data_IF_054694664558
#
_entry.id   IF_054694664558
#
_cell.length_a   1.000
_cell.length_b   1.000
_cell.length_c   1.000
_cell.angle_alpha   90.00
_cell.angle_beta   90.00
_cell.angle_gamma   90.00
#
_symmetry.space_group_name_H-M   'P 1'
#
loop_
_entity.id
_entity.type
_entity.pdbx_description
1 polymer ?
#
# COMPACT_ATOMS: atom_id res chain seq x y z
N UNK A 1 41.84 -1.40 44.64
CA UNK A 1 42.09 -0.72 43.37
C UNK A 1 40.68 -1.51 42.69
N UNK A 2 39.98 0.16 41.86
CA UNK A 2 38.87 -0.05 41.61
C UNK A 2 38.96 0.05 40.22
N UNK A 3 38.03 -0.80 38.97
CA UNK A 3 39.04 -0.93 37.58
C UNK A 3 36.93 -0.42 37.39
N UNK A 4 37.47 1.01 36.73
CA UNK A 4 36.43 1.59 36.36
C UNK A 4 36.62 1.42 34.80
N UNK A 5 35.16 0.93 34.55
CA UNK A 5 35.20 0.73 32.72
C UNK A 5 34.40 1.90 32.16
N UNK A 6 35.08 2.74 31.29
CA UNK A 6 35.05 3.18 30.48
C UNK A 6 33.91 2.77 29.11
N UNK A 7 32.29 3.33 29.39
CA UNK A 7 31.60 3.09 28.10
C UNK A 7 32.03 3.75 26.82
N UNK A 8 32.23 3.89 26.07
CA UNK A 8 32.25 5.04 25.08
C UNK A 8 30.98 5.18 24.31
N UNK A 9 30.13 5.99 24.70
CA UNK A 9 29.44 6.75 23.83
C UNK A 9 29.50 6.87 22.65
N UNK A 10 29.48 6.51 21.92
CA UNK A 10 29.89 6.80 19.99
C UNK A 10 28.99 7.65 19.75
N UNK A 11 29.17 8.70 19.56
CA UNK A 11 27.94 10.02 19.29
C UNK A 11 28.14 9.70 17.69
N UNK A 12 27.44 9.12 16.99
CA UNK A 12 27.26 9.59 14.90
C UNK A 12 27.20 10.58 15.10
N UNK A 13 28.68 11.42 14.58
CA UNK A 13 28.65 12.66 14.16
C UNK A 13 26.99 13.09 12.40
N UNK A 14 26.70 13.60 13.27
CA UNK A 14 26.12 14.88 12.23
C UNK A 14 27.09 14.87 10.71
N UNK A 15 26.73 13.75 10.18
CA UNK A 15 27.02 14.19 8.79
C UNK A 15 26.03 14.51 7.63
N UNK A 16 26.39 15.97 7.43
CA UNK A 16 25.44 16.67 6.17
C UNK A 16 24.62 15.93 5.70
N UNK A 17 22.95 16.25 5.42
CA UNK A 17 22.24 15.47 5.66
C UNK A 17 22.72 14.78 3.50
N UNK A 18 22.62 13.58 3.31
CA UNK A 18 23.22 13.13 2.59
C UNK A 18 21.72 13.52 1.38
N UNK A 19 22.52 14.28 0.54
CA UNK A 19 21.84 14.41 -1.15
C UNK A 19 20.88 13.57 -1.62
N UNK A 20 19.57 13.44 -1.43
CA UNK A 20 18.24 12.40 -2.05
C UNK A 20 18.74 12.21 -3.11
N UNK A 21 19.82 10.73 -3.46
CA UNK A 21 20.06 10.58 -4.88
C UNK A 21 19.14 9.71 -5.62
N UNK A 22 18.30 9.61 -4.62
CA UNK A 22 16.82 9.20 -5.53
C UNK A 22 15.29 10.05 -5.65
N UNK A 23 15.46 10.93 -5.93
CA UNK A 23 13.85 11.65 -5.71
C UNK A 23 13.09 11.58 -6.04
N UNK A 24 12.08 11.05 -5.48
CA UNK A 24 10.80 10.26 -5.54
C UNK A 24 9.26 11.17 -5.53
N UNK A 25 9.16 11.72 -6.03
CA UNK A 25 8.05 12.99 -6.55
C UNK A 25 6.35 12.18 -6.05
N UNK A 26 5.81 11.24 -5.94
CA UNK A 26 5.01 10.65 -5.94
C UNK A 26 4.63 8.94 -6.25
N UNK A 27 3.70 8.40 -5.48
CA UNK A 27 2.75 6.91 -5.77
C UNK A 27 2.78 7.61 -7.67
N UNK A 28 2.90 7.21 -8.57
CA UNK A 28 2.38 7.01 -10.26
C UNK A 28 0.64 6.55 -10.24
N UNK A 29 0.99 4.94 -10.09
CA UNK A 29 0.14 4.38 -9.69
C UNK A 29 0.22 2.73 -9.04
N UNK A 30 0.06 2.01 -8.77
CA UNK A 30 -0.60 0.72 -8.63
C UNK A 30 -0.98 -0.48 -9.39
N UNK A 31 0.05 -1.20 -10.26
CA UNK A 31 -0.70 -1.88 -11.18
C UNK A 31 -0.92 -3.72 -10.75
N UNK A 32 -2.25 -3.48 -10.35
CA UNK A 32 -3.24 -5.00 -9.71
C UNK A 32 -3.21 -5.78 -10.71
N UNK A 33 -2.40 -7.22 -10.81
CA UNK A 33 -3.02 -8.32 -11.73
C UNK A 33 -3.97 -9.16 -11.37
N UNK A 34 -5.27 -9.10 -12.24
CA UNK A 34 -6.15 -9.66 -11.73
C UNK A 34 -6.68 -10.70 -12.29
N UNK A 35 -7.76 -11.55 -12.07
CA UNK A 35 -8.03 -12.68 -13.06
C UNK A 35 -9.41 -12.24 -13.71
N UNK A 36 -9.82 -10.97 -13.55
CA UNK A 36 -10.59 -10.55 -14.70
C UNK A 36 -11.22 -9.19 -14.59
N UNK A 37 -10.17 -8.36 -15.22
CA UNK A 37 -9.94 -7.19 -15.37
C UNK A 37 -11.27 -6.11 -15.19
N UNK A 38 -11.89 -6.41 -16.32
CA UNK A 38 -13.34 -6.13 -16.64
C UNK A 38 -14.23 -6.10 -15.26
N UNK A 39 -14.36 -6.91 -14.74
CA UNK A 39 -15.32 -7.33 -13.59
C UNK A 39 -14.70 -6.65 -12.73
N UNK A 40 -13.75 -7.07 -12.16
CA UNK A 40 -12.58 -5.68 -11.27
C UNK A 40 -12.88 -4.01 -11.22
N UNK A 41 -13.33 -4.25 -12.71
CA UNK A 41 -13.49 -2.60 -12.95
C UNK A 41 -14.84 -2.19 -12.25
N UNK A 42 -15.58 -2.71 -12.36
CA UNK A 42 -16.89 -2.61 -11.93
C UNK A 42 -16.86 -2.31 -10.56
N UNK A 43 -16.09 -3.21 -9.65
CA UNK A 43 -16.01 -3.19 -7.89
C UNK A 43 -14.96 -1.80 -7.88
N UNK A 44 -14.21 -1.28 -8.31
CA UNK A 44 -13.43 -0.24 -7.95
C UNK A 44 -14.51 0.87 -8.33
N UNK A 45 -14.87 0.71 -9.55
CA UNK A 45 -16.02 2.14 -10.07
C UNK A 45 -17.22 2.49 -8.99
N UNK A 46 -18.24 1.10 -8.81
CA UNK A 46 -19.35 1.08 -8.14
C UNK A 46 -19.11 1.29 -6.60
N UNK A 47 -18.15 0.88 -6.46
CA UNK A 47 -18.02 0.25 -4.61
C UNK A 47 -17.12 1.16 -4.20
N UNK A 48 -16.05 1.45 -4.71
CA UNK A 48 -14.80 2.56 -4.03
C UNK A 48 -15.22 3.62 -5.18
N UNK A 49 -16.02 4.46 -6.20
CA UNK A 49 -16.41 5.37 -6.25
C UNK A 49 -14.60 6.06 -7.59
N UNK A 50 -14.32 5.22 -7.94
CA UNK A 50 -13.30 5.42 -9.04
C UNK A 50 -13.84 5.51 -10.45
N UNK A 51 -13.40 6.68 -11.34
CA UNK A 51 -13.59 6.87 -12.10
C UNK A 51 -12.75 5.55 -13.53
N UNK A 52 -13.29 5.36 -14.30
CA UNK A 52 -12.64 4.27 -15.41
C UNK A 52 -12.19 5.53 -16.31
N UNK A 53 -11.15 5.77 -16.63
CA UNK A 53 -10.23 6.84 -17.60
C UNK A 53 -9.64 6.69 -18.61
N UNK A 54 -8.99 5.12 -18.39
CA UNK A 54 -8.26 4.73 -19.75
C UNK A 54 -8.47 2.85 -19.69
N UNK A 55 -7.86 2.64 -20.85
CA UNK A 55 -8.04 1.10 -21.40
C UNK A 55 -6.55 0.87 -22.38
N UNK A 56 -6.17 -0.02 -21.98
CA UNK A 56 -5.19 -1.08 -23.01
C UNK A 56 -5.75 -2.72 -23.25
N UNK A 57 -6.08 -2.94 -24.65
CA UNK A 57 -6.33 -4.16 -24.49
C UNK A 57 -6.57 -4.84 -26.39
N UNK A 58 -7.51 -5.29 -26.39
CA UNK A 58 -7.55 -5.82 -28.20
C UNK A 58 -7.50 -4.76 -29.02
N UNK A 59 -8.28 -3.48 -28.82
CA UNK A 59 -8.84 -2.47 -29.40
C UNK A 59 -7.47 -1.40 -29.66
N UNK A 60 -6.59 -1.93 -28.76
CA UNK A 60 -5.24 -0.94 -28.67
C UNK A 60 -4.51 -1.77 -29.31
N UNK A 61 -4.69 -3.01 -30.08
CA UNK A 61 -3.59 -3.60 -30.16
C UNK A 61 -2.59 -4.35 -29.03
N UNK A 62 -3.30 -4.59 -27.94
CA UNK A 62 -2.89 -5.20 -26.81
C UNK A 62 -3.35 -6.55 -26.84
N UNK A 63 -2.42 -8.23 -27.23
CA UNK A 63 -2.53 -9.30 -27.03
C UNK A 63 -2.60 -10.20 -26.28
N UNK A 64 -1.76 -9.46 -25.07
CA UNK A 64 -1.53 -10.67 -24.22
C UNK A 64 -2.22 -10.10 -22.51
N UNK A 65 -2.65 -8.45 -22.47
CA UNK A 65 -3.39 -8.39 -21.37
C UNK A 65 -4.35 -7.05 -22.01
N UNK A 66 -5.20 -7.46 -20.94
CA UNK A 66 -6.03 -6.15 -20.94
C UNK A 66 -5.96 -5.22 -19.55
N UNK A 67 -6.07 -4.09 -19.60
CA UNK A 67 -6.02 -2.79 -18.38
C UNK A 67 -6.91 -1.79 -18.47
N UNK A 68 -7.33 -1.78 -17.41
CA UNK A 68 -8.38 -0.75 -17.19
C UNK A 68 -8.08 0.12 -16.08
N UNK A 69 -7.87 1.55 -16.20
CA UNK A 69 -7.38 2.26 -15.39
C UNK A 69 -8.22 3.28 -14.27
N UNK A 70 -8.06 3.24 -13.58
CA UNK A 70 -8.93 3.70 -12.38
C UNK A 70 -8.49 5.01 -12.09
N UNK A 71 -9.16 6.32 -11.72
CA UNK A 71 -8.75 7.52 -10.99
C UNK A 71 -9.79 7.49 -9.43
N UNK A 72 -9.72 8.43 -8.66
CA UNK A 72 -10.00 9.09 -7.64
C UNK A 72 -8.75 9.72 -7.32
N UNK A 73 -9.10 11.12 -7.05
CA UNK A 73 -8.30 12.12 -6.37
C UNK A 73 -6.96 12.01 -7.32
N UNK A 74 -5.88 11.44 -6.26
CA UNK A 74 -4.62 11.61 -6.85
C UNK A 74 -3.84 9.92 -6.90
N UNK A 75 -5.42 9.47 -6.57
CA UNK A 75 -5.29 7.53 -6.52
C UNK A 75 -5.26 7.51 -8.60
N UNK A 76 -4.35 6.30 -8.54
CA UNK A 76 -4.50 5.75 -9.60
C UNK A 76 -4.16 3.65 -9.77
N UNK A 77 -5.08 3.59 -10.47
CA UNK A 77 -4.82 1.52 -9.85
C UNK A 77 -5.48 1.38 -11.83
N UNK A 78 -4.13 0.76 -12.25
CA UNK A 78 -4.51 -0.52 -13.15
C UNK A 78 -4.96 -1.62 -12.95
N UNK A 79 -5.42 -2.14 -13.56
CA UNK A 79 -5.86 -3.59 -13.18
C UNK A 79 -6.13 -4.01 -14.62
N UNK A 80 -5.20 -4.94 -14.43
CA UNK A 80 -4.63 -5.84 -15.60
C UNK A 80 -4.99 -7.64 -15.65
N UNK A 81 -5.35 -8.09 -16.57
CA UNK A 81 -5.87 -9.66 -16.42
C UNK A 81 -5.29 -9.96 -17.78
N UNK A 82 -5.17 -11.24 -18.08
CA UNK A 82 -4.13 -11.69 -19.15
C UNK A 82 -5.40 -12.38 -19.67
N UNK A 83 -4.59 -12.14 -21.34
CA UNK A 83 -5.60 -12.65 -22.94
C UNK A 83 -4.73 -13.85 -23.07
N UNK A 84 -4.02 -14.43 -23.00
CA UNK A 84 -3.19 -15.32 -23.23
C UNK A 84 -2.83 -16.20 -21.77
N UNK A 85 -3.15 -17.67 -21.77
CA UNK A 85 -2.65 -18.48 -20.78
C UNK A 85 -1.13 -18.88 -20.36
N UNK A 86 -0.26 -18.24 -21.08
CA UNK A 86 0.91 -18.91 -21.29
C UNK A 86 1.93 -17.76 -20.60
N UNK A 87 1.22 -16.41 -20.61
CA UNK A 87 2.17 -15.14 -20.00
C UNK A 87 2.37 -14.97 -18.26
N UNK A 88 3.23 -14.62 -18.17
CA UNK A 88 3.61 -13.95 -16.97
C UNK A 88 2.56 -13.72 -15.79
N UNK A 89 1.95 -12.90 -16.48
CA UNK A 89 0.54 -12.57 -15.85
C UNK A 89 -0.25 -13.36 -15.57
N UNK A 90 -0.88 -14.11 -16.18
CA UNK A 90 -1.30 -15.71 -16.21
C UNK A 90 -0.47 -16.22 -14.87
N UNK A 91 0.31 -16.85 -15.10
CA UNK A 91 1.34 -17.43 -14.31
C UNK A 91 1.26 -16.83 -12.68
N UNK A 92 1.03 -15.87 -13.02
CA UNK A 92 1.27 -14.70 -11.16
C UNK A 92 0.00 -14.45 -10.81
N UNK A 93 -1.52 -14.18 -11.64
CA UNK A 93 -2.37 -14.58 -10.93
C UNK A 93 -2.81 -16.12 -10.88
N UNK A 94 -2.20 -17.21 -11.21
CA UNK A 94 -2.68 -18.29 -10.57
C UNK A 94 -1.82 -18.90 -9.58
N UNK A 95 -0.62 -18.22 -9.18
CA UNK A 95 0.24 -18.69 -8.28
C UNK A 95 -0.70 -17.16 -7.02
N UNK A 96 -1.15 -16.18 -7.59
CA UNK A 96 -0.96 -15.32 -6.33
C UNK A 96 -2.55 -14.89 -6.11
N UNK A 97 -3.25 -15.30 -6.91
CA UNK A 97 -4.85 -14.45 -6.38
C UNK A 97 -4.61 -12.95 -7.43
N UNK A 98 -5.76 -12.23 -6.83
CA UNK A 98 -5.47 -10.46 -7.58
C UNK A 98 -4.26 -10.31 -6.55
N UNK A 99 -3.23 -9.00 -6.99
CA UNK A 99 -2.71 -8.59 -6.17
C UNK A 99 -2.03 -7.41 -6.84
N UNK A 100 -1.24 -7.07 -6.02
CA UNK A 100 -0.04 -5.62 -6.65
C UNK A 100 0.92 -6.66 -7.20
N UNK A 101 1.40 -6.10 -8.37
CA UNK A 101 2.30 -6.33 -9.13
C UNK A 101 3.59 -5.44 -9.20
N UNK A 102 2.61 -4.28 -9.24
CA UNK A 102 3.90 -2.64 -9.33
C UNK A 102 3.21 -1.83 -8.36
N UNK A 103 4.65 -1.07 -7.77
CA UNK A 103 4.44 -0.15 -6.99
C UNK A 103 5.04 1.00 -8.11
N UNK A 104 4.24 1.42 -8.84
CA UNK A 104 4.95 2.92 -9.61
C UNK A 104 5.56 4.28 -8.93
N UNK A 105 6.20 4.57 -9.32
CA UNK A 105 6.76 6.17 -8.59
C UNK A 105 7.18 7.18 -9.53
N UNK A 106 6.83 8.51 -9.63
CA UNK A 106 6.99 9.18 -10.97
C UNK A 106 8.81 9.93 -10.38
N UNK A 107 9.21 10.11 -11.19
CA UNK A 107 10.80 10.30 -11.10
C UNK A 107 11.00 11.46 -12.04
N UNK A 108 12.22 12.38 -11.88
CA UNK A 108 12.46 13.18 -12.61
C UNK A 108 13.28 12.42 -14.29
N UNK A 109 13.99 11.41 -13.88
CA UNK A 109 14.60 10.57 -14.82
C UNK A 109 14.73 9.39 -14.53
N UNK A 110 13.87 8.38 -15.53
CA UNK A 110 13.58 6.88 -14.81
C UNK A 110 15.07 6.25 -15.04
N UNK A 111 16.04 6.38 -16.24
CA UNK A 111 17.11 5.92 -16.43
C UNK A 111 18.11 6.15 -15.20
N UNK A 112 18.54 7.67 -14.38
CA UNK A 112 19.11 7.61 -13.62
C UNK A 112 18.68 6.98 -12.50
N UNK A 113 17.63 6.68 -12.17
CA UNK A 113 16.59 5.78 -10.64
C UNK A 113 17.32 4.59 -11.24
N UNK A 114 17.02 3.80 -12.00
CA UNK A 114 17.05 2.42 -12.61
C UNK A 114 18.83 2.19 -12.43
N UNK A 115 19.74 2.97 -12.87
CA UNK A 115 21.53 2.83 -12.48
C UNK A 115 21.99 3.07 -10.88
N UNK A 116 21.28 4.03 -10.64
CA UNK A 116 21.87 4.26 -9.17
C UNK A 116 21.01 3.00 -8.34
N UNK A 117 19.82 2.77 -8.52
CA UNK A 117 19.26 1.67 -7.40
C UNK A 117 20.05 0.29 -8.42
N UNK A 118 19.91 0.09 -9.33
CA UNK A 118 21.06 -1.55 -9.26
C UNK A 118 22.26 -1.00 -9.77
N UNK A 119 23.26 -0.19 -9.69
CA UNK A 119 24.62 0.20 -9.00
C UNK A 119 24.84 -0.53 -7.35
N UNK A 120 23.43 -0.09 -6.86
CA UNK A 120 23.72 -0.18 -5.32
C UNK A 120 22.66 -1.42 -5.01
N UNK A 121 22.83 -2.63 -5.95
CA UNK A 121 22.34 -3.98 -5.56
C UNK A 121 20.98 -4.46 -5.98
N UNK A 122 20.21 -3.59 -6.74
CA UNK A 122 18.79 -3.82 -6.65
C UNK A 122 19.05 -4.82 -8.04
N UNK A 123 17.99 -5.45 -8.04
CA UNK A 123 17.83 -7.00 -9.88
C UNK A 123 17.16 -5.70 -10.09
N UNK A 124 17.42 -5.77 -11.91
CA UNK A 124 16.63 -5.03 -12.48
C UNK A 124 15.38 -5.32 -13.27
N UNK A 125 14.36 -5.12 -13.81
CA UNK A 125 13.42 -6.23 -13.96
C UNK A 125 12.98 -5.64 -15.46
N UNK A 126 13.09 -3.71 -15.73
CA UNK A 126 13.05 -3.56 -16.84
C UNK A 126 13.85 -2.17 -17.07
N UNK A 127 14.62 -2.27 -18.02
CA UNK A 127 15.54 -1.15 -18.55
C UNK A 127 15.11 0.22 -18.60
N UNK A 128 16.18 1.05 -18.91
CA UNK A 128 15.06 2.33 -19.05
C UNK A 128 14.52 2.35 -20.50
N UNK A 129 13.04 1.98 -20.76
CA UNK A 129 12.55 2.00 -21.93
C UNK A 129 11.71 2.92 -22.31
N UNK A 130 11.47 3.43 -23.55
CA UNK A 130 10.94 4.42 -24.16
C UNK A 130 9.43 4.08 -24.23
N UNK A 131 8.53 4.75 -24.40
CA UNK A 131 7.23 4.15 -24.57
C UNK A 131 6.68 5.21 -25.33
N UNK A 132 6.11 5.30 -26.53
CA UNK A 132 5.93 7.06 -27.30
C UNK A 132 4.50 6.47 -28.38
N UNK A 133 3.60 7.56 -27.93
CA UNK A 133 2.83 7.86 -29.29
C UNK A 133 2.69 9.12 -29.83
N UNK A 134 1.83 9.92 -30.22
CA UNK A 134 1.18 11.51 -30.65
C UNK A 134 1.23 12.41 -29.62
N UNK A 135 0.96 12.25 -28.51
CA UNK A 135 1.03 12.70 -27.23
C UNK A 135 2.70 13.02 -26.35
N UNK A 136 3.75 12.14 -26.43
CA UNK A 136 5.34 12.47 -26.50
C UNK A 136 5.73 11.39 -25.66
N UNK A 137 6.73 11.67 -24.82
CA UNK A 137 7.32 10.01 -24.15
C UNK A 137 7.23 10.19 -23.18
N UNK A 138 7.66 8.47 -22.48
CA UNK A 138 6.89 7.93 -21.16
C UNK A 138 8.38 7.40 -21.58
N UNK A 139 9.19 7.35 -20.43
CA UNK A 139 10.60 6.08 -19.81
C UNK A 139 9.87 5.33 -19.07
N UNK A 140 9.87 4.24 -18.59
CA UNK A 140 9.53 3.64 -17.97
C UNK A 140 10.70 2.67 -17.47
N UNK A 141 11.15 2.00 -16.36
CA UNK A 141 12.25 0.73 -15.77
C UNK A 141 11.66 0.78 -14.39
N UNK A 142 12.09 -0.60 -14.29
CA UNK A 142 11.61 -1.09 -12.94
C UNK A 142 13.03 -1.92 -12.32
N UNK A 143 12.55 -2.00 -10.93
CA UNK A 143 13.29 -3.39 -10.35
C UNK A 143 12.64 -3.91 -9.74
N UNK A 144 13.25 -5.16 -9.00
CA UNK A 144 12.67 -6.16 -8.07
C UNK A 144 12.47 -5.79 -6.56
N UNK A 145 11.79 -5.83 -5.71
CA UNK A 145 11.48 -5.40 -4.50
C UNK A 145 11.12 -7.17 -4.04
N UNK A 146 10.07 -7.24 -2.69
CA UNK A 146 9.84 -8.19 -2.34
C UNK A 146 8.77 -9.05 -3.13
N UNK A 147 9.19 -10.81 -2.75
CA UNK A 147 8.37 -11.95 -3.38
C UNK A 147 8.40 -11.21 -5.15
N UNK A 148 7.17 -11.17 -5.87
CA UNK A 148 7.02 -11.13 -6.99
C UNK A 148 6.53 -9.70 -7.37
N UNK A 149 6.35 -8.90 -6.60
CA UNK A 149 6.49 -7.10 -6.37
C UNK A 149 7.15 -6.49 -6.89
N UNK A 150 7.49 -5.43 -7.57
CA UNK A 150 7.82 -4.31 -8.63
C UNK A 150 8.17 -2.91 -7.69
N UNK A 151 8.89 -1.68 -8.19
CA UNK A 151 8.80 -0.55 -7.74
C UNK A 151 9.49 -0.10 -9.63
N UNK A 152 8.48 -0.14 -10.11
CA UNK A 152 8.67 1.15 -11.98
C UNK A 152 8.96 2.91 -11.30
N UNK A 153 9.91 3.06 -12.58
CA UNK A 153 9.93 4.29 -12.26
C UNK A 153 10.12 5.28 -13.05
N UNK A 154 8.31 6.43 -13.41
CA UNK A 154 8.06 6.73 -14.11
C UNK A 154 8.42 8.12 -14.61
N UNK A 155 8.89 8.11 -16.08
CA UNK A 155 9.07 9.78 -16.49
C UNK A 155 8.56 10.33 -16.95
N UNK A 156 7.49 11.13 -17.08
CA UNK A 156 6.27 11.90 -17.69
C UNK A 156 6.30 13.37 -17.90
N UNK A 157 7.67 13.86 -18.12
CA UNK A 157 7.80 15.54 -18.14
C UNK A 157 7.59 15.75 -19.52
N UNK A 158 7.66 14.72 -20.69
CA UNK A 158 7.34 14.70 -22.04
C UNK A 158 6.43 14.36 -22.39
N UNK A 159 5.43 13.90 -21.67
CA UNK A 159 4.21 13.09 -22.04
C UNK A 159 2.78 13.88 -21.51
N UNK A 160 2.05 14.49 -23.13
CA UNK A 160 0.66 14.93 -22.56
C UNK A 160 -0.82 14.46 -22.66
N UNK A 161 -0.21 12.90 -23.32
CA UNK A 161 -1.41 12.18 -22.92
C UNK A 161 -2.27 11.67 -21.57
N UNK A 162 -3.33 11.07 -21.67
CA UNK A 162 -4.30 10.96 -20.05
C UNK A 162 -3.07 9.83 -19.12
N UNK A 163 -2.36 8.97 -20.05
CA UNK A 163 -1.89 8.28 -19.25
C UNK A 163 -0.73 7.51 -19.28
N UNK A 164 -0.26 6.67 -20.47
CA UNK A 164 0.83 6.06 -21.03
C UNK A 164 0.20 5.82 -22.51
N UNK A 165 1.42 5.88 -23.15
CA UNK A 165 1.35 5.33 -24.43
C UNK A 165 0.96 3.59 -25.03
N UNK A 166 -0.54 3.52 -25.29
CA UNK A 166 -1.17 2.13 -26.07
C UNK A 166 -2.03 2.04 -24.82
N UNK A 167 -2.61 3.34 -24.13
CA UNK A 167 -3.52 3.21 -23.61
C UNK A 167 -4.96 4.63 -24.42
N UNK A 168 -6.21 4.16 -24.44
CA UNK A 168 -7.48 5.05 -25.15
C UNK A 168 -8.29 5.31 -24.11
N UNK A 169 -8.80 6.56 -24.32
CA UNK A 169 -10.05 7.18 -23.64
C UNK A 169 -11.02 5.92 -23.21
N UNK A 170 -11.31 5.75 -21.73
CA UNK A 170 -12.55 4.63 -22.16
C UNK A 170 -13.76 5.19 -22.08
N UNK A 171 -13.96 5.82 -22.62
CA UNK A 171 -15.34 6.44 -23.21
C UNK A 171 -16.03 5.33 -24.22
N UNK A 172 -15.09 4.54 -24.94
CA UNK A 172 -15.94 3.59 -25.63
C UNK A 172 -16.02 2.07 -24.77
N UNK A 173 -15.79 2.30 -24.09
CA UNK A 173 -15.42 1.39 -22.90
C UNK A 173 -16.97 1.30 -21.67
N UNK A 174 -17.77 2.38 -21.90
CA UNK A 174 -19.14 2.62 -21.32
C UNK A 174 -18.36 3.31 -20.11
N UNK A 175 -16.84 4.03 -20.22
CA UNK A 175 -16.85 5.13 -18.78
C UNK A 175 -17.87 5.63 -18.50
N UNK A 176 -18.44 5.99 -17.21
CA UNK A 176 -19.87 6.69 -16.38
C UNK A 176 -18.72 7.49 -15.90
N UNK A 177 -19.12 8.70 -15.21
CA UNK A 177 -19.04 9.69 -14.71
C UNK A 177 -19.09 9.07 -13.05
N UNK A 178 -18.68 8.37 -12.33
CA UNK A 178 -19.17 8.20 -10.95
C UNK A 178 -18.80 9.09 -9.88
N UNK A 179 -19.49 9.32 -9.13
CA UNK A 179 -19.60 9.94 -7.93
C UNK A 179 -18.22 9.45 -6.83
N UNK A 180 -17.14 10.36 -6.61
CA UNK A 180 -16.28 9.73 -5.91
C UNK A 180 -17.08 9.58 -4.55
N UNK A 181 -15.70 8.83 -3.39
CA UNK A 181 -16.23 8.48 -2.32
C UNK A 181 -15.51 9.31 -1.09
N UNK A 182 -14.64 10.60 -1.66
CA UNK A 182 -13.84 11.57 -0.66
C UNK A 182 -12.15 10.62 -0.66
N UNK A 183 -11.83 9.61 -1.43
CA UNK A 183 -10.45 9.03 -1.21
C UNK A 183 -9.85 10.21 -2.48
N UNK A 184 -8.59 10.58 -1.41
CA UNK A 184 -7.84 11.55 -2.29
C UNK A 184 -6.07 10.78 -2.95
N UNK A 185 -5.32 10.29 -2.04
CA UNK A 185 -4.21 9.83 -2.27
C UNK A 185 -3.88 8.66 -1.54
N UNK A 186 -3.12 7.92 -2.25
CA UNK A 186 -2.04 6.95 -1.24
C UNK A 186 -1.25 7.68 -0.21
N UNK A 187 -1.79 6.91 1.17
CA UNK A 187 -0.86 7.27 2.15
C UNK A 187 0.28 6.31 2.48
N UNK A 188 0.16 5.40 2.65
CA UNK A 188 1.55 4.45 2.22
C UNK A 188 0.75 2.70 1.74
N UNK A 189 1.34 2.29 1.70
CA UNK A 189 1.66 0.32 1.19
C UNK A 189 2.32 -0.50 2.00
N UNK A 190 1.77 -1.46 2.62
CA UNK A 190 1.79 -2.01 3.94
C UNK A 190 2.65 -3.74 2.91
N UNK A 191 3.63 -3.78 3.28
CA UNK A 191 4.49 -5.36 2.61
C UNK A 191 4.25 -6.14 3.93
N UNK A 192 3.95 -7.33 3.29
CA UNK A 192 4.54 -8.61 4.39
C UNK A 192 5.30 -9.34 3.53
N UNK A 193 6.39 -9.64 4.57
CA UNK A 193 7.70 -11.01 3.95
C UNK A 193 7.50 -11.77 5.46
N UNK A 194 8.41 -12.69 4.74
CA UNK A 194 9.03 -13.79 5.67
C UNK A 194 9.56 -13.73 6.94
N UNK A 195 9.47 -14.66 7.53
CA UNK A 195 9.72 -14.72 8.74
C UNK A 195 11.62 -14.49 8.75
N UNK A 196 11.80 -13.89 9.77
CA UNK A 196 13.24 -13.26 9.60
C UNK A 196 13.55 -12.50 8.72
N UNK A 197 12.90 -11.75 7.83
CA UNK A 197 13.63 -11.27 6.26
C UNK A 197 13.38 -9.55 6.41
N UNK A 198 12.42 -9.17 7.46
CA UNK A 198 12.25 -7.52 7.57
C UNK A 198 13.21 -7.09 7.46
N UNK A 199 14.70 -7.37 8.27
CA UNK A 199 15.21 -6.29 7.93
C UNK A 199 16.57 -6.49 7.21
N UNK A 200 16.17 -7.25 6.34
CA UNK A 200 17.01 -7.42 5.02
C UNK A 200 16.32 -6.25 3.80
N UNK A 201 14.76 -5.83 4.22
CA UNK A 201 14.14 -5.23 2.99
C UNK A 201 14.64 -4.08 3.64
N UNK A 202 14.33 -3.80 5.20
CA UNK A 202 14.62 -2.34 5.85
C UNK A 202 16.00 -2.03 4.95
N UNK A 203 17.05 -2.35 5.17
CA UNK A 203 18.28 -2.27 4.13
C UNK A 203 18.26 -2.09 2.71
N UNK A 204 17.71 -2.94 1.95
CA UNK A 204 17.35 -3.02 0.80
C UNK A 204 16.44 -1.25 0.34
N UNK A 205 15.38 -0.60 1.48
CA UNK A 205 14.77 0.26 0.97
C UNK A 205 15.90 1.72 1.67
N UNK A 206 16.70 1.24 2.35
CA UNK A 206 17.49 2.22 3.26
C UNK A 206 19.22 2.48 2.33
N UNK A 207 19.71 1.45 1.98
CA UNK A 207 20.63 1.39 0.95
C UNK A 207 20.37 1.52 -0.38
N UNK A 208 19.46 1.15 -1.13
CA UNK A 208 19.25 0.79 -2.42
C UNK A 208 18.51 1.90 -2.82
N UNK A 209 17.43 2.47 -2.04
CA UNK A 209 16.28 3.77 -2.51
C UNK A 209 16.37 4.80 -1.48
N UNK A 210 17.31 4.50 -0.80
CA UNK A 210 17.65 6.05 0.17
C UNK A 210 16.78 6.02 1.12
N UNK A 211 15.88 5.36 1.53
CA UNK A 211 14.62 5.77 2.51
C UNK A 211 14.99 5.65 3.67
N UNK A 212 14.84 6.49 4.51
CA UNK A 212 15.04 6.75 6.11
C UNK A 212 14.19 5.92 6.94
N UNK A 213 14.60 4.89 7.71
CA UNK A 213 13.20 4.20 8.69
C UNK A 213 12.47 5.57 9.96
N UNK A 214 11.38 5.63 9.40
CA UNK A 214 10.05 6.61 10.54
C UNK A 214 9.73 5.87 11.51
N UNK A 215 9.67 4.62 12.08
CA UNK A 215 9.10 3.82 13.20
C UNK A 215 10.03 3.01 12.89
N UNK A 216 9.40 1.57 13.95
CA UNK A 216 9.60 0.71 14.33
C UNK A 216 8.80 -0.11 15.60
N UNK A 217 8.14 -1.22 15.47
CA UNK A 217 7.10 -1.70 16.35
C UNK A 217 7.99 -3.40 16.50
N UNK A 218 8.27 -3.38 17.53
CA UNK A 218 8.37 -5.16 17.94
C UNK A 218 7.26 -5.67 18.45
N UNK A 219 7.47 -7.16 18.53
CA UNK A 219 6.28 -7.70 19.39
C UNK A 219 5.57 -7.84 20.38
N UNK A 220 6.03 -7.25 21.56
CA UNK A 220 5.48 -6.45 22.16
C UNK A 220 4.80 -5.34 22.22
N UNK A 221 4.61 -4.78 21.38
CA UNK A 221 4.22 -3.23 20.68
C UNK A 221 2.43 -3.91 20.18
N UNK A 222 3.04 -4.86 19.19
CA UNK A 222 2.07 -5.45 18.20
C UNK A 222 1.63 -6.98 18.67
N UNK A 223 0.86 -7.18 19.78
CA UNK A 223 0.59 -8.67 20.31
C UNK A 223 -1.02 -9.12 20.75
N UNK A 224 -1.85 -9.97 20.13
CA UNK A 224 -2.96 -10.11 21.43
C UNK A 224 -2.04 -11.16 22.16
N UNK A 225 -3.10 -12.36 22.52
CA UNK A 225 -3.26 -13.50 23.37
C UNK A 225 -3.00 -14.29 22.41
N UNK A 226 -3.02 -14.29 21.37
CA UNK A 226 -2.79 -15.31 20.38
C UNK A 226 -1.84 -15.19 19.22
N UNK A 227 -1.71 -14.04 18.48
CA UNK A 227 -0.84 -13.96 17.45
C UNK A 227 0.27 -12.37 17.90
N UNK A 228 1.13 -12.17 16.94
CA UNK A 228 2.27 -11.25 17.12
C UNK A 228 3.20 -11.31 15.88
N UNK A 229 3.53 -10.01 15.39
CA UNK A 229 4.24 -9.34 14.25
C UNK A 229 5.17 -8.75 14.79
N UNK A 230 5.92 -8.39 13.85
CA UNK A 230 7.09 -6.78 13.47
C UNK A 230 6.86 -6.01 12.80
N UNK A 231 6.90 -5.06 12.81
CA UNK A 231 6.78 -3.79 11.63
C UNK A 231 7.97 -2.81 11.86
N UNK A 232 8.59 -2.70 10.50
CA UNK A 232 10.03 -1.36 10.48
C UNK A 232 8.84 -0.31 9.32
N UNK A 233 8.59 1.20 9.48
CA UNK A 233 8.11 1.77 8.31
C UNK A 233 9.40 2.79 7.46
N UNK A 234 9.18 2.42 6.66
CA UNK A 234 10.59 2.92 5.58
C UNK A 234 9.92 4.29 5.09
N UNK A 235 10.16 5.38 4.66
CA UNK A 235 10.15 6.75 4.29
C UNK A 235 11.22 7.31 3.32
N UNK A 236 10.52 7.95 2.11
CA UNK A 236 11.68 8.61 1.33
C UNK A 236 12.23 9.65 1.60
N UNK A 237 13.05 10.58 1.50
CA UNK A 237 13.21 11.95 1.40
C UNK A 237 12.68 12.82 1.86
N UNK A 238 11.54 12.76 1.34
CA UNK A 238 10.27 13.57 1.03
C UNK A 238 9.47 13.07 2.42
N UNK A 239 9.00 12.31 2.83
CA UNK A 239 8.30 11.98 3.76
C UNK A 239 6.87 11.45 3.00
N UNK A 240 6.95 11.51 1.87
CA UNK A 240 5.32 11.46 0.93
C UNK A 240 5.18 9.84 1.04
N UNK A 241 5.97 9.30 0.30
CA UNK A 241 6.30 7.70 -0.05
C UNK A 241 6.54 6.98 1.19
N UNK A 242 5.56 6.22 2.23
CA UNK A 242 5.94 5.41 3.30
C UNK A 242 5.70 4.08 2.54
N UNK A 243 6.50 2.91 3.01
CA UNK A 243 6.45 1.54 3.23
C UNK A 243 6.59 1.12 4.46
N UNK A 244 5.23 0.79 5.46
CA UNK A 244 5.48 -0.57 6.48
C UNK A 244 5.51 -1.60 6.07
N UNK A 245 6.88 -2.13 6.13
CA UNK A 245 7.19 -3.90 6.19
C UNK A 245 7.18 -4.46 7.56
N UNK A 246 6.25 -5.42 7.24
CA UNK A 246 5.64 -6.62 8.31
C UNK A 246 6.39 -7.68 7.99
N UNK A 247 7.08 -8.86 9.48
CA UNK A 247 7.04 -9.79 9.11
C UNK A 247 5.94 -10.52 10.62
N UNK A 248 5.97 -11.85 10.53
CA UNK A 248 5.35 -12.50 11.83
C UNK A 248 6.47 -12.45 12.66
N UNK A 249 5.67 -12.65 13.67
CA UNK A 249 6.61 -13.05 15.22
C UNK A 249 5.96 -14.23 16.06
N UNK A 250 6.89 -14.54 16.87
CA UNK A 250 6.11 -15.83 17.68
C UNK A 250 4.62 -15.77 18.24
N UNK A 251 4.01 -16.25 17.57
CA UNK A 251 2.76 -16.06 18.55
C UNK A 251 2.22 -17.86 19.01
N UNK A 252 1.14 -17.99 19.67
CA UNK A 252 0.43 -19.32 19.92
C UNK A 252 -0.25 -19.79 18.59
N UNK A 253 -0.54 -18.89 17.69
CA UNK A 253 -1.60 -19.24 16.95
C UNK A 253 -0.64 -18.30 15.69
N UNK A 254 -1.38 -19.34 14.63
CA UNK A 254 -0.83 -18.67 13.44
C UNK A 254 -1.69 -16.66 12.65
N UNK A 255 -0.22 -15.98 12.91
CA UNK A 255 -0.69 -14.79 12.58
C UNK A 255 -1.33 -14.42 10.76
N UNK A 256 -1.90 -13.13 10.93
CA UNK A 256 -2.88 -12.22 10.26
C UNK A 256 -1.41 -12.61 9.03
N UNK A 257 -0.04 -12.45 8.77
CA UNK A 257 1.21 -12.45 8.23
C UNK A 257 1.21 -13.65 7.56
N UNK A 258 1.18 -14.45 8.17
CA UNK A 258 1.73 -16.02 8.43
C UNK A 258 0.37 -16.54 7.11
N UNK A 259 -1.08 -16.32 7.54
CA UNK A 259 -1.93 -16.41 6.80
C UNK A 259 -2.24 -15.79 5.52
N UNK A 260 -1.52 -14.36 5.24
CA UNK A 260 -1.18 -13.56 4.01
C UNK A 260 -0.13 -14.61 2.84
N UNK A 261 0.70 -14.75 3.47
CA UNK A 261 2.30 -15.88 3.50
C UNK A 261 1.45 -17.00 2.89
N UNK A 262 0.90 -17.70 3.54
CA UNK A 262 0.37 -19.26 2.79
C UNK A 262 -0.72 -18.57 1.30
N UNK A 263 -1.43 -18.00 1.54
CA UNK A 263 -2.68 -17.66 0.47
C UNK A 263 -1.85 -17.02 -0.60
N UNK A 264 -0.84 -16.11 -0.38
CA UNK A 264 -0.17 -15.21 -2.00
C UNK A 264 0.68 -16.29 -2.14
N UNK A 265 1.23 -17.01 -1.54
CA UNK A 265 2.53 -17.88 -1.70
C UNK A 265 3.67 -16.98 -1.89
N UNK A 266 4.17 -16.16 -1.99
CA UNK A 266 5.41 -15.31 -1.26
C UNK A 266 5.04 -13.76 -0.56
N UNK A 267 6.01 -12.91 -0.58
CA UNK A 267 5.67 -12.22 0.29
C UNK A 267 5.40 -10.84 -0.73
N UNK A 268 4.30 -9.98 -0.39
CA UNK A 268 3.23 -8.81 -1.42
C UNK A 268 3.06 -8.06 -0.56
N UNK A 269 2.40 -7.28 -1.32
CA UNK A 269 1.45 -6.03 -0.28
C UNK A 269 -0.23 -6.41 -0.21
N UNK A 270 0.17 -6.18 1.29
CA UNK A 270 -1.19 -6.46 2.01
C UNK A 270 -2.28 -5.80 1.83
N UNK A 271 -2.23 -4.51 2.00
CA UNK A 271 -2.62 -3.13 2.52
C UNK A 271 -2.26 -2.09 1.62
N UNK A 272 -3.48 -1.32 1.25
CA UNK A 272 -2.80 -0.03 0.49
C UNK A 272 -4.07 1.30 1.47
N UNK A 273 -3.43 1.66 2.13
CA UNK A 273 -4.01 2.68 2.98
C UNK A 273 -4.42 3.98 2.50
N UNK A 274 -5.23 4.80 1.75
CA UNK A 274 -5.90 5.68 1.10
C UNK A 274 -6.55 6.71 1.86
N UNK A 275 -5.49 8.23 2.12
CA UNK A 275 -6.02 8.97 2.80
C UNK A 275 -7.39 10.06 2.59
N UNK A 276 -8.49 10.41 3.19
CA UNK A 276 -9.57 11.17 2.95
C UNK A 276 -9.44 12.26 3.93
N UNK A 277 -10.45 13.46 3.25
CA UNK A 277 -10.61 14.73 4.16
C UNK A 277 -11.86 14.71 4.62
N UNK A 278 -12.53 13.79 5.17
CA UNK A 278 -13.63 13.54 5.71
C UNK A 278 -14.21 12.05 6.05
N UNK A 279 -13.65 11.10 7.03
CA UNK A 279 -13.59 9.96 6.84
C UNK A 279 -15.09 9.33 7.54
N UNK A 280 -15.64 10.27 8.23
CA UNK A 280 -17.56 10.02 8.16
C UNK A 280 -17.92 9.76 7.64
N UNK A 281 -17.94 10.93 6.31
CA UNK A 281 -18.32 10.73 4.83
C UNK A 281 -17.97 9.53 4.10
N UNK A 282 -16.87 9.39 3.91
CA UNK A 282 -16.38 8.55 3.23
C UNK A 282 -16.46 7.10 3.57
N UNK A 283 -16.37 6.75 5.08
CA UNK A 283 -16.72 5.28 5.08
C UNK A 283 -18.53 5.00 5.00
N UNK A 284 -19.02 6.16 5.21
CA UNK A 284 -20.70 5.69 4.86
C UNK A 284 -20.79 5.51 3.82
N UNK A 285 -20.11 6.54 2.70
CA UNK A 285 -20.55 6.05 0.95
C UNK A 285 -19.93 5.04 1.18
N UNK A 286 -18.70 4.47 1.27
CA UNK A 286 -18.43 3.12 0.92
C UNK A 286 -19.47 1.75 1.51
N UNK A 287 -19.63 1.94 2.85
CA UNK A 287 -20.46 1.22 3.46
C UNK A 287 -22.09 0.69 2.89
N UNK A 288 -22.39 1.93 2.41
CA UNK A 288 -23.63 2.09 1.34
C UNK A 288 -23.30 1.91 -0.13
N UNK A 289 -22.30 1.40 -0.32
CA UNK A 289 -21.93 1.06 -1.85
C UNK A 289 -21.24 -0.65 -1.68
N UNK A 290 -21.63 -0.72 -0.51
CA UNK A 290 -21.60 -2.17 -0.27
C UNK A 290 -20.07 -2.93 -0.05
N UNK A 291 -18.84 -1.97 0.44
CA UNK A 291 -17.72 -2.20 1.02
C UNK A 291 -17.61 -2.73 2.54
N UNK A 292 -17.18 -4.13 2.66
CA UNK A 292 -17.40 -4.06 4.23
C UNK A 292 -16.19 -3.98 5.12
N UNK A 293 -16.32 -3.54 6.19
CA UNK A 293 -14.87 -3.55 6.85
C UNK A 293 -14.71 -4.24 8.04
N UNK A 294 -13.89 -4.02 8.89
CA UNK A 294 -13.49 -5.22 10.01
C UNK A 294 -14.53 -4.78 11.16
N UNK A 295 -15.21 -5.24 11.95
CA UNK A 295 -15.61 -4.83 12.86
C UNK A 295 -14.71 -4.66 14.26
N UNK A 296 -14.95 -3.00 15.14
CA UNK A 296 -14.16 -3.02 15.86
C UNK A 296 -15.31 -3.32 17.56
N UNK A 297 -14.89 -3.98 18.59
CA UNK A 297 -15.54 -4.14 19.93
C UNK A 297 -16.34 -2.87 19.75
N UNK A 298 -17.43 -2.50 20.81
CA UNK A 298 -18.19 -1.19 21.48
C UNK A 298 -17.25 -0.91 22.72
N UNK A 299 -16.49 -1.80 23.09
CA UNK A 299 -15.61 -1.42 24.42
C UNK A 299 -14.26 -1.15 23.89
N UNK A 300 -13.56 -0.82 22.95
CA UNK A 300 -12.91 0.43 22.24
C UNK A 300 -13.58 1.68 22.51
N UNK A 301 -14.38 2.18 22.49
CA UNK A 301 -14.92 3.44 22.06
C UNK A 301 -14.87 4.27 23.59
N UNK A 302 -15.42 2.89 24.64
CA UNK A 302 -15.59 3.51 26.06
C UNK A 302 -14.49 3.64 26.76
N UNK A 303 -13.14 3.81 26.38
CA UNK A 303 -12.06 4.27 26.63
C UNK A 303 -11.56 4.81 25.85
N UNK A 304 -11.97 5.14 25.30
CA UNK A 304 -11.13 6.32 24.01
C UNK A 304 -11.03 7.42 24.23
N UNK A 305 -12.31 8.44 24.69
CA UNK A 305 -12.07 9.75 25.12
C UNK A 305 -10.62 9.73 26.42
N UNK A 306 -10.52 8.52 27.53
CA UNK A 306 -9.68 9.18 28.50
C UNK A 306 -8.18 8.77 27.72
N UNK A 307 -8.00 7.98 26.17
CA UNK A 307 -7.01 7.87 26.14
C UNK A 307 -6.36 8.92 25.28
N UNK A 308 -7.25 9.21 24.15
CA UNK A 308 -7.07 10.37 23.29
C UNK A 308 -7.39 11.81 23.17
N UNK A 309 -8.24 11.85 24.77
CA UNK A 309 -8.17 13.70 25.08
C UNK A 309 -9.66 13.85 23.45
N UNK A 310 -9.53 15.39 24.14
CA UNK A 310 -10.68 15.51 22.77
C UNK A 310 -9.69 15.69 20.95
N UNK A 311 -11.21 15.12 20.31
CA UNK A 311 -11.17 15.64 19.26
C UNK A 311 -12.16 16.20 18.33
N UNK A 312 -12.22 16.50 17.29
CA UNK A 312 -13.14 17.02 16.72
C UNK A 312 -14.71 16.58 16.18
N UNK A 313 -14.50 15.09 16.19
CA UNK A 313 -15.75 13.77 15.53
C UNK A 313 -16.42 13.90 17.27
N UNK A 314 -17.47 13.09 17.35
CA UNK A 314 -18.32 12.57 17.76
C UNK A 314 -17.97 11.21 18.01
N UNK A 315 -17.43 10.75 19.32
CA UNK A 315 -17.50 9.16 19.68
C UNK A 315 -18.51 8.50 19.03
N UNK A 316 -19.65 8.70 19.46
CA UNK A 316 -20.87 8.00 19.18
C UNK A 316 -20.68 7.48 17.31
N UNK A 317 -20.50 8.82 16.54
CA UNK A 317 -20.76 8.58 15.60
C UNK A 317 -19.46 7.37 14.85
N UNK A 318 -17.99 7.75 15.29
CA UNK A 318 -17.10 6.58 14.97
C UNK A 318 -17.45 5.37 15.59
N UNK A 319 -18.23 5.22 16.78
CA UNK A 319 -18.63 3.54 17.13
C UNK A 319 -19.81 3.19 16.13
N UNK A 320 -20.40 3.93 15.75
CA UNK A 320 -21.32 3.57 14.60
C UNK A 320 -20.50 3.03 12.89
N UNK A 321 -19.47 3.53 12.75
CA UNK A 321 -19.03 3.37 11.39
C UNK A 321 -17.73 2.38 11.95
N UNK A 322 -16.89 2.19 12.81
CA UNK A 322 -16.17 1.27 13.42
C UNK A 322 -15.12 2.01 13.13
N UNK A 323 -14.82 3.13 13.46
CA UNK A 323 -13.48 3.91 12.87
C UNK A 323 -12.42 4.06 14.13
N UNK A 324 -11.64 3.50 14.11
CA UNK A 324 -10.65 3.69 14.93
C UNK A 324 -9.86 5.34 15.47
N UNK A 325 -9.36 5.37 16.33
CA UNK A 325 -8.54 6.58 16.49
C UNK A 325 -6.96 6.41 17.26
N UNK A 326 -6.49 6.70 17.34
CA UNK A 326 -4.63 7.11 18.32
C UNK A 326 -4.36 8.80 17.85
N UNK A 327 -3.43 8.79 18.62
CA UNK A 327 -2.82 10.09 18.71
C UNK A 327 -1.47 9.79 19.12
N UNK A 328 -0.76 11.12 18.22
CA UNK A 328 0.97 11.41 18.42
C UNK A 328 0.95 12.54 18.94
N UNK A 329 2.00 13.00 19.03
CA UNK A 329 2.49 14.55 19.58
C UNK A 329 2.04 15.84 18.75
N UNK A 330 1.75 15.24 17.20
CA UNK A 330 1.56 16.21 16.51
C UNK A 330 0.20 16.47 15.71
N UNK A 331 -0.29 15.53 16.78
CA UNK A 331 -1.93 15.61 16.39
C UNK A 331 -2.67 13.82 16.72
N UNK A 332 -4.21 13.59 15.82
CA UNK A 332 -4.36 12.56 15.84
C UNK A 332 -5.01 11.88 14.46
N UNK A 333 -5.13 10.65 14.76
CA UNK A 333 -5.67 9.71 13.35
C UNK A 333 -6.69 9.48 13.32
N UNK A 334 -7.56 9.22 12.11
CA UNK A 334 -8.88 7.88 12.41
C UNK A 334 -8.37 7.38 11.14
N UNK A 335 -9.19 5.98 11.15
CA UNK A 335 -8.44 5.10 10.42
C UNK A 335 -9.90 3.57 10.83
N UNK A 336 -9.52 3.03 9.34
CA UNK A 336 -10.59 1.57 9.28
C UNK A 336 -10.34 0.84 7.83
N UNK A 337 -9.92 -0.26 8.68
CA UNK A 337 -9.81 -1.36 7.56
C UNK A 337 -10.92 -1.93 6.26
N UNK A 338 -11.47 -2.23 6.06
CA UNK A 338 -11.85 -3.37 4.86
C UNK A 338 -11.75 -4.47 5.21
N UNK A 339 -12.75 -5.58 4.87
CA UNK A 339 -12.21 -7.35 4.71
C UNK A 339 -11.73 -7.27 3.65
N UNK A 340 -10.73 -8.46 3.18
CA UNK A 340 -10.55 -8.48 2.07
C UNK A 340 -11.16 -8.28 1.20
N UNK A 341 -10.85 -8.01 0.25
CA UNK A 341 -11.69 -7.77 -1.18
C UNK A 341 -11.69 -8.75 -2.15
N UNK A 342 -11.05 -9.85 -1.62
CA UNK A 342 -11.16 -11.41 -2.54
C UNK A 342 -11.50 -12.36 -1.52
N UNK A 343 -11.65 -13.79 -1.89
CA UNK A 343 -11.87 -14.77 -1.40
C UNK A 343 -10.74 -15.27 -0.54
N UNK A 344 -9.40 -14.76 -1.30
CA UNK A 344 -8.42 -15.02 -0.72
C UNK A 344 -7.73 -14.43 0.31
N UNK A 345 -7.40 -14.03 1.51
CA UNK A 345 -7.41 -13.30 2.36
C UNK A 345 -6.58 -12.42 2.35
N UNK A 346 -5.85 -11.91 1.33
CA UNK A 346 -4.50 -11.19 0.94
C UNK A 346 -4.77 -9.96 0.97
N UNK A 347 -4.94 -9.19 0.08
CA UNK A 347 -5.07 -7.78 -0.62
C UNK A 347 -6.40 -7.38 0.57
N UNK A 348 -5.91 -6.19 1.33
CA UNK A 348 -7.09 -5.12 1.57
C UNK A 348 -7.14 -3.74 1.59
N UNK A 349 -8.10 -2.70 2.25
CA UNK A 349 -7.33 -1.62 2.25
C UNK A 349 -7.67 -0.71 3.33
N UNK A 350 -7.13 0.44 3.79
CA UNK A 350 -7.10 0.96 4.67
C UNK A 350 -7.74 2.67 4.47
N UNK A 351 -8.94 3.26 4.93
CA UNK A 351 -9.16 4.69 4.88
C UNK A 351 -8.89 5.17 5.93
N UNK A 352 -8.09 6.42 5.97
CA UNK A 352 -7.17 7.35 6.84
C UNK A 352 -7.69 8.53 6.72
N UNK A 353 -7.70 9.02 8.12
CA UNK A 353 -7.68 10.64 7.40
C UNK A 353 -6.50 10.99 9.12
N UNK A 354 -5.38 11.98 8.42
CA UNK A 354 -4.54 12.65 9.78
C UNK A 354 -4.87 14.32 9.96
N UNK A 355 -5.04 14.48 11.00
CA UNK A 355 -5.51 15.62 11.36
C UNK A 355 -4.04 15.94 12.42
N UNK A 356 -3.28 16.05 12.10
CA UNK A 356 -1.69 16.70 12.35
C UNK A 356 -0.77 15.41 12.56
N UNK A 357 -1.53 14.17 13.30
CA UNK A 357 -0.78 13.31 13.46
C UNK A 357 0.23 12.51 12.01
N UNK A 358 1.38 11.90 12.59
CA UNK A 358 2.63 11.11 11.82
C UNK A 358 2.81 9.97 11.83
N UNK A 359 2.06 9.53 13.00
CA UNK A 359 2.04 8.10 13.25
C UNK A 359 1.39 7.19 12.61
N UNK A 360 1.42 5.69 12.75
CA UNK A 360 0.77 4.51 12.59
C UNK A 360 -0.83 4.08 13.21
N UNK A 361 -0.86 4.89 14.17
CA UNK A 361 -2.23 4.25 14.77
C UNK A 361 -1.62 2.94 16.17
N UNK A 362 -0.47 3.19 16.62
CA UNK A 362 0.03 1.76 17.25
C UNK A 362 -1.48 1.76 18.19
N UNK A 363 -1.89 2.83 19.20
CA UNK A 363 -2.67 2.75 20.37
C UNK A 363 -3.99 1.71 19.37
N UNK A 364 -4.39 1.57 18.00
CA UNK A 364 -5.44 0.86 17.89
C UNK A 364 -4.76 -1.00 17.04
N UNK A 365 -3.31 -0.86 17.40
CA UNK A 365 -3.17 -2.36 16.70
C UNK A 365 -3.65 -3.15 17.64
N UNK A 366 -4.10 -3.48 18.77
CA UNK A 366 -4.46 -4.25 19.55
C UNK A 366 -6.10 -4.49 18.97
N UNK A 367 -7.14 -3.64 18.99
CA UNK A 367 -8.16 -3.66 18.74
C UNK A 367 -8.53 -4.10 17.12
N UNK A 368 -7.51 -3.71 15.95
CA UNK A 368 -7.22 -4.33 14.83
C UNK A 368 -6.99 -5.96 14.78
N UNK A 369 -6.17 -6.14 15.87
CA UNK A 369 -5.77 -7.59 15.51
C UNK A 369 -6.25 -8.33 16.21
N UNK A 370 -7.34 -8.52 17.37
CA UNK A 370 -8.51 -8.98 17.56
C UNK A 370 -9.81 -9.16 16.50
N UNK A 371 -9.96 -8.02 15.50
CA UNK A 371 -10.69 -7.92 14.65
C UNK A 371 -10.30 -8.67 13.40
N UNK A 372 -9.09 -8.89 13.07
CA UNK A 372 -8.90 -10.03 12.74
C UNK A 372 -8.68 -11.50 12.93
N UNK A 373 -7.96 -12.10 13.71
CA UNK A 373 -8.03 -13.15 14.27
C UNK A 373 -9.88 -13.46 14.76
N UNK A 374 -11.16 -12.49 14.48
CA UNK A 374 -12.29 -13.08 14.49
C UNK A 374 -12.57 -13.38 13.07
N UNK A 375 -12.22 -12.96 12.41
CA UNK A 375 -12.08 -13.14 10.93
C UNK A 375 -11.29 -14.51 10.65
N UNK A 376 -10.18 -14.54 10.60
CA UNK A 376 -9.63 -15.76 10.93
C UNK A 376 -9.75 -17.08 11.64
N UNK A 377 -10.85 -16.34 12.87
CA UNK A 377 -11.75 -17.84 13.26
C UNK A 377 -13.11 -18.04 12.53
N UNK A 378 -13.49 -17.20 12.25
CA UNK A 378 -14.64 -17.39 11.28
C UNK A 378 -14.58 -18.26 9.71
N UNK A 379 -12.95 -18.00 9.09
CA UNK A 379 -12.66 -19.34 7.73
C UNK A 379 -11.55 -20.00 8.56
N UNK A 380 -11.30 -20.19 10.06
CA UNK A 380 -10.68 -21.79 10.09
C UNK A 380 -9.19 -21.26 10.46
N UNK A 381 -8.84 -20.11 9.83
CA UNK A 381 -7.41 -20.38 9.68
C UNK A 381 -6.30 -19.72 11.06
N UNK A 382 -7.23 -19.24 12.02
CA UNK A 382 -6.34 -18.56 13.28
C UNK A 382 -5.83 -19.80 13.97
#
# INVERSE_FOLDING_TARGET
MSLTQHTESGTIEDTEAAKDFLPLKRIDHLEFYVGNAKQSSFFYQYVMGFNLTGYSGLETGNREKASYLLEQGKIRFVLSSPLTDDSFLAEHHKKHGDGVRDIAMEVDDAAKSYYETTNRGAKGVLEPTEMKDENGVIIKSSIQTYGDTIHSFIERKNYNGSFMPGFMNAESKGAKNIKDTGLKSVDHIVGNVELGTMNDWVKFYAHTMGFNQLISFDDKDISTDYTALMSKVMQNGSGKIKFPINEPAKGKKKSQIEEYLDFYKSAGAQHIAMSTGNILETVTELQNRGLEFLTVPTTYYRELEGRIGKIDENISDLEKLGILVDRDEDGYLLQIFSKPIEDRPTVFFEIIQRKGARSFGKGNFKALFEAIEREQELRGTL
#
